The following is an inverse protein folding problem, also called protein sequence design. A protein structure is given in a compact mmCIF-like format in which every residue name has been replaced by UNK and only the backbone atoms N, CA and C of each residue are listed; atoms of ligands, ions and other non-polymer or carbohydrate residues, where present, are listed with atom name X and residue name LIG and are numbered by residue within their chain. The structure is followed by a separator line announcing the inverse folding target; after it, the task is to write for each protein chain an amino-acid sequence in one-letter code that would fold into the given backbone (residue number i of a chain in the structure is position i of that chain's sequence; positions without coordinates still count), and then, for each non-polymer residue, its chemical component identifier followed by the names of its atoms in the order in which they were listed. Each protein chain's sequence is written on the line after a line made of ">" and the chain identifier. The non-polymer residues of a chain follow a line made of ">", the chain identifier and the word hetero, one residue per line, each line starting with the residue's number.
data_IF_766762347310
#
_entry.id   IF_766762347310
#
_cell.length_a   1.000
_cell.length_b   1.000
_cell.length_c   1.000
_cell.angle_alpha   90.00
_cell.angle_beta   90.00
_cell.angle_gamma   90.00
#
_symmetry.space_group_name_H-M   'P 1'
#
loop_
_entity.id
_entity.type
_entity.pdbx_description
1 polymer ?
#
# COMPACT_ATOMS: atom_id res chain seq x y z
N UNK A 1 -36.17 -23.73 -5.11
CA UNK A 1 -35.48 -23.06 -5.87
C UNK A 1 -34.35 -22.19 -4.84
N UNK A 2 -33.38 -22.29 -4.23
CA UNK A 2 -32.30 -21.64 -3.38
C UNK A 2 -31.94 -20.42 -4.57
N UNK A 3 -32.38 -19.26 -4.18
CA UNK A 3 -31.56 -17.85 -4.83
C UNK A 3 -29.85 -18.32 -5.05
N UNK A 4 -29.66 -18.28 -5.70
CA UNK A 4 -27.91 -18.34 -5.74
C UNK A 4 -27.45 -17.08 -5.14
N UNK A 5 -27.42 -16.64 -4.02
CA UNK A 5 -26.97 -15.47 -3.29
C UNK A 5 -25.27 -15.90 -3.53
N UNK A 6 -24.70 -14.57 -4.59
CA UNK A 6 -23.23 -14.91 -4.73
C UNK A 6 -22.55 -14.93 -3.60
N UNK A 7 -21.21 -15.86 -3.84
CA UNK A 7 -20.18 -16.31 -2.90
C UNK A 7 -20.06 -15.03 -2.03
N UNK A 8 -20.50 -14.92 -0.67
CA UNK A 8 -20.13 -13.89 0.50
C UNK A 8 -18.82 -13.34 0.38
N UNK A 9 -17.57 -14.13 0.13
CA UNK A 9 -16.30 -13.68 -0.05
C UNK A 9 -15.99 -12.68 -0.98
N UNK A 10 -16.88 -12.10 -2.05
CA UNK A 10 -17.05 -11.16 -2.71
C UNK A 10 -17.39 -9.75 -1.90
N UNK A 11 -18.47 -10.21 -0.68
CA UNK A 11 -18.96 -9.20 -0.02
C UNK A 11 -17.68 -8.64 0.73
N UNK A 12 -17.05 -9.70 1.46
CA UNK A 12 -15.69 -9.50 2.05
C UNK A 12 -14.61 -8.33 1.09
N UNK A 13 -14.62 -8.51 0.05
CA UNK A 13 -13.52 -7.78 -1.12
C UNK A 13 -14.30 -6.62 -1.13
N UNK A 14 -15.61 -6.44 -1.20
CA UNK A 14 -16.07 -5.06 -1.16
C UNK A 14 -15.84 -4.11 0.14
N UNK A 15 -16.06 -4.52 1.07
CA UNK A 15 -15.46 -4.29 2.56
C UNK A 15 -14.40 -3.80 2.61
N UNK A 16 -13.17 -4.80 2.03
CA UNK A 16 -11.66 -4.91 2.35
C UNK A 16 -11.41 -3.76 1.42
N UNK A 17 -12.08 -3.08 0.23
CA UNK A 17 -12.07 -1.89 -1.36
C UNK A 17 -12.16 -0.88 -0.26
N UNK A 18 -13.40 -0.57 0.77
CA UNK A 18 -14.07 0.54 1.47
C UNK A 18 -12.81 0.85 2.63
N UNK A 19 -12.51 -0.56 3.28
CA UNK A 19 -11.51 -0.34 4.57
C UNK A 19 -9.89 0.23 3.47
N UNK A 20 -9.67 -0.30 2.44
CA UNK A 20 -8.17 0.77 1.70
C UNK A 20 -8.41 1.67 1.26
N UNK A 21 -10.11 2.11 1.11
CA UNK A 21 -10.08 3.87 0.72
C UNK A 21 -9.97 4.51 2.13
N UNK A 22 -10.87 4.14 3.25
CA UNK A 22 -10.27 4.89 4.29
C UNK A 22 -8.99 4.55 4.58
N UNK A 23 -8.04 4.08 4.87
CA UNK A 23 -6.67 3.46 5.18
C UNK A 23 -5.86 4.16 4.71
N UNK A 24 -5.88 4.60 3.13
CA UNK A 24 -5.12 5.11 2.25
C UNK A 24 -5.08 6.53 2.26
N UNK A 25 -6.32 7.21 2.67
CA UNK A 25 -6.65 8.35 2.19
C UNK A 25 -6.65 9.38 3.70
N UNK A 26 -6.47 8.38 4.50
CA UNK A 26 -6.15 8.86 6.08
C UNK A 26 -4.69 8.79 5.98
N UNK A 27 -4.16 7.52 6.18
CA UNK A 27 -3.02 7.37 6.76
C UNK A 27 -1.96 7.39 5.61
N UNK A 28 -2.42 7.36 4.99
CA UNK A 28 -1.15 7.31 3.56
C UNK A 28 -1.21 8.68 2.64
N UNK A 29 -1.78 9.17 2.24
CA UNK A 29 -2.11 10.32 1.46
C UNK A 29 -2.54 11.41 2.30
N UNK A 30 -3.57 11.49 3.70
CA UNK A 30 -3.33 12.44 4.93
C UNK A 30 -2.08 13.06 5.51
N UNK A 31 -1.14 12.56 6.07
CA UNK A 31 -0.05 13.23 6.70
C UNK A 31 0.85 14.42 5.64
N UNK A 32 0.40 14.34 4.44
CA UNK A 32 0.83 15.24 3.15
C UNK A 32 0.34 16.37 3.86
N UNK A 33 -1.31 16.32 3.69
CA UNK A 33 -2.39 16.72 3.79
C UNK A 33 -2.24 17.94 5.51
N UNK A 34 -1.93 17.25 5.90
CA UNK A 34 -1.97 17.57 7.79
C UNK A 34 -0.44 18.61 7.51
N UNK A 35 0.82 18.23 7.35
CA UNK A 35 1.90 18.62 7.13
C UNK A 35 1.60 20.33 6.47
N UNK A 36 0.83 20.47 5.42
CA UNK A 36 0.43 21.84 4.84
C UNK A 36 -0.37 22.74 5.54
N UNK A 37 -1.49 22.18 6.51
CA UNK A 37 -2.69 22.90 7.42
C UNK A 37 -1.52 23.02 8.42
N UNK A 38 -0.88 22.36 9.32
CA UNK A 38 0.03 22.84 10.13
C UNK A 38 1.20 23.64 10.17
N UNK A 39 1.05 23.84 9.07
CA UNK A 39 2.72 24.38 8.54
C UNK A 39 1.95 26.03 8.11
N UNK A 40 1.24 26.40 7.83
CA UNK A 40 0.05 26.96 7.89
C UNK A 40 -0.50 28.28 9.11
N UNK A 41 -0.88 26.88 9.40
CA UNK A 41 -1.79 27.49 11.22
C UNK A 41 -0.97 27.73 11.95
N UNK A 42 0.33 26.87 12.19
CA UNK A 42 0.99 26.94 13.55
C UNK A 42 2.96 27.97 13.25
N UNK A 43 2.79 27.59 11.59
CA UNK A 43 4.21 28.44 11.19
C UNK A 43 5.24 27.04 11.73
N UNK A 44 5.16 26.06 12.28
CA UNK A 44 6.24 24.99 12.32
C UNK A 44 6.95 24.91 10.62
N UNK A 45 7.93 24.26 11.67
CA UNK A 45 8.89 24.01 10.49
C UNK A 45 7.94 22.52 9.49
N UNK A 46 9.07 22.36 8.29
CA UNK A 46 8.30 21.24 7.36
C UNK A 46 9.29 20.42 7.86
N UNK A 47 10.68 20.10 8.58
CA UNK A 47 11.36 19.31 9.17
C UNK A 47 10.88 18.59 10.43
N UNK A 48 9.83 19.29 11.10
CA UNK A 48 9.35 18.77 12.39
C UNK A 48 8.31 17.88 11.96
N UNK A 49 7.82 18.49 11.50
CA UNK A 49 6.22 18.43 10.56
C UNK A 49 6.43 16.79 9.86
N UNK A 50 7.44 16.82 9.07
CA UNK A 50 8.21 15.83 8.11
C UNK A 50 8.72 14.58 9.06
N UNK A 51 9.17 14.77 10.16
CA UNK A 51 9.67 13.64 11.27
C UNK A 51 8.80 13.12 12.03
N UNK A 52 7.72 13.85 12.20
CA UNK A 52 6.28 13.09 12.57
C UNK A 52 4.90 12.27 11.72
N UNK A 53 6.16 12.52 10.64
CA UNK A 53 5.08 11.76 9.47
C UNK A 53 6.37 10.60 9.61
N UNK A 54 7.39 10.72 9.24
CA UNK A 54 8.41 9.24 9.66
C UNK A 54 8.35 8.96 10.39
N UNK A 55 7.65 9.61 11.94
CA UNK A 55 7.79 8.53 12.93
C UNK A 55 6.10 7.69 12.81
N UNK A 56 5.36 8.47 12.41
CA UNK A 56 4.17 7.55 11.90
C UNK A 56 4.52 6.39 10.71
N UNK A 57 5.36 6.34 10.09
CA UNK A 57 5.69 5.42 8.99
C UNK A 57 6.22 4.16 9.99
N UNK A 58 7.28 4.62 10.55
CA UNK A 58 8.53 3.79 11.35
C UNK A 58 7.60 3.14 12.55
N UNK A 59 6.80 3.80 13.49
CA UNK A 59 6.13 3.30 14.13
C UNK A 59 5.15 1.78 13.64
N UNK A 60 3.98 2.61 12.87
CA UNK A 60 3.60 1.34 12.18
C UNK A 60 4.21 0.06 11.43
N UNK A 61 5.67 0.13 10.54
CA UNK A 61 6.61 -0.69 10.18
C UNK A 61 6.72 -1.66 11.64
N UNK A 62 7.01 -1.18 12.92
CA UNK A 62 7.34 -1.83 14.03
C UNK A 62 5.92 -3.00 14.91
N UNK A 63 4.76 -2.27 14.48
CA UNK A 63 3.28 -2.67 14.73
C UNK A 63 3.08 -3.73 13.62
N UNK A 64 3.12 -3.72 12.61
CA UNK A 64 2.65 -4.51 11.26
C UNK A 64 3.18 -6.27 11.54
N UNK A 65 4.39 -6.36 11.83
CA UNK A 65 4.67 -7.46 11.99
C UNK A 65 3.86 -8.50 13.35
N UNK A 66 3.38 -8.14 14.35
CA UNK A 66 2.63 -8.11 15.51
C UNK A 66 0.95 -8.50 14.90
N UNK A 67 0.77 -7.80 13.72
CA UNK A 67 -0.48 -8.04 13.39
C UNK A 67 -1.41 -9.65 13.39
N UNK A 68 -0.58 -10.75 12.72
CA UNK A 68 -1.39 -11.81 13.07
C UNK A 68 -0.99 -12.30 14.61
N UNK A 69 -0.62 -11.90 15.41
CA UNK A 69 -1.11 -12.31 16.83
C UNK A 69 -2.28 -11.34 17.38
N UNK A 70 -2.24 -10.14 17.28
CA UNK A 70 -3.34 -9.19 17.17
C UNK A 70 -4.64 -10.01 16.71
N UNK A 71 -5.00 -10.02 15.51
CA UNK A 71 -6.01 -10.65 14.63
C UNK A 71 -6.25 -12.20 15.16
N UNK A 72 -5.08 -12.75 15.73
CA UNK A 72 -5.44 -14.64 16.28
C UNK A 72 -5.72 -14.53 17.91
N UNK A 73 -5.68 -13.36 18.83
CA UNK A 73 -5.74 -12.95 19.98
C UNK A 73 -7.27 -12.55 20.36
N UNK A 74 -7.38 -10.95 19.04
CA UNK A 74 -8.89 -10.38 19.27
C UNK A 74 -10.02 -10.69 18.67
N UNK A 75 -9.29 -11.12 17.32
CA UNK A 75 -10.26 -11.22 16.48
C UNK A 75 -10.26 -10.19 15.36
N UNK A 76 -10.85 -10.28 14.35
CA UNK A 76 -10.41 -9.35 12.76
C UNK A 76 -11.41 -8.39 13.23
N UNK A 77 -12.90 -8.61 14.00
CA UNK A 77 -13.93 -7.25 13.89
C UNK A 77 -13.23 -6.37 15.27
N UNK A 78 -12.48 -6.66 16.10
CA UNK A 78 -11.85 -5.80 17.25
C UNK A 78 -10.61 -4.94 16.52
N UNK A 79 -9.33 -5.82 15.74
CA UNK A 79 -8.61 -5.31 15.26
C UNK A 79 -9.06 -4.28 14.26
N UNK A 80 -10.01 -4.29 13.49
CA UNK A 80 -10.37 -3.21 12.60
C UNK A 80 -10.70 -2.42 13.16
N UNK A 81 -12.19 -2.53 14.13
CA UNK A 81 -12.63 -1.53 14.78
C UNK A 81 -11.79 -0.83 15.37
N UNK A 82 -11.02 -1.62 15.99
CA UNK A 82 -9.52 -0.50 17.35
C UNK A 82 -8.98 0.22 16.52
N UNK A 83 -8.42 -0.47 15.35
CA UNK A 83 -8.02 0.54 14.29
C UNK A 83 -8.88 1.64 13.50
N UNK A 84 -10.34 1.51 13.17
CA UNK A 84 -10.70 2.73 13.27
C UNK A 84 -10.74 3.67 13.93
N UNK A 85 -11.01 3.22 15.53
CA UNK A 85 -10.99 4.34 16.24
C UNK A 85 -9.21 5.09 17.14
N UNK A 86 -7.91 4.35 16.30
CA UNK A 86 -6.72 4.81 16.66
C UNK A 86 -6.76 5.68 15.28
N UNK A 87 -7.36 5.45 13.99
CA UNK A 87 -7.31 6.33 13.13
C UNK A 87 -7.97 7.78 13.35
N UNK A 88 -9.16 7.51 14.02
CA UNK A 88 -10.01 8.61 14.32
C UNK A 88 -9.76 9.29 15.22
N UNK A 89 -9.22 9.27 16.34
CA UNK A 89 -8.46 9.81 17.53
C UNK A 89 -6.65 10.52 17.14
N UNK A 90 -6.19 9.71 16.06
CA UNK A 90 -4.81 9.96 15.46
C UNK A 90 -5.52 11.62 14.76
N UNK A 91 -6.32 11.63 14.01
CA UNK A 91 -6.27 12.69 13.15
C UNK A 91 -6.91 13.64 13.91
N UNK A 92 -7.70 13.05 14.65
CA UNK A 92 -8.21 14.49 15.65
C UNK A 92 -7.03 14.90 16.82
N UNK A 93 -6.06 14.25 16.82
CA UNK A 93 -4.78 14.60 17.69
C UNK A 93 -3.87 15.53 16.96
N UNK A 94 -3.91 15.14 15.30
CA UNK A 94 -3.15 15.86 14.53
C UNK A 94 -3.81 17.08 14.07
N UNK A 95 -5.21 17.41 14.14
CA UNK A 95 -5.56 18.61 13.84
C UNK A 95 -5.86 19.32 14.59
N UNK A 96 -5.81 18.96 16.34
CA UNK A 96 -5.88 20.01 17.67
C UNK A 96 -4.82 19.68 18.11
N UNK A 97 -3.66 19.81 17.58
CA UNK A 97 -2.45 19.75 17.83
C UNK A 97 -2.20 21.62 17.97
N UNK A 98 -1.66 21.82 19.40
CA UNK A 98 -1.19 23.51 19.18
C UNK A 98 0.27 23.11 19.94
N UNK A 99 0.63 22.42 20.28
CA UNK A 99 2.49 22.10 20.84
C UNK A 99 2.96 21.06 20.25
N UNK A 100 4.11 21.28 19.48
CA UNK A 100 4.85 20.41 18.94
C UNK A 100 5.35 18.81 19.60
N UNK A 101 5.13 18.61 20.80
CA UNK A 101 5.49 17.15 21.31
C UNK A 101 3.74 16.58 21.12
N UNK A 102 2.41 17.21 20.45
CA UNK A 102 1.17 16.49 20.44
C UNK A 102 1.59 16.24 19.16
N UNK A 103 2.16 16.07 18.45
CA UNK A 103 2.84 15.09 17.11
C UNK A 103 3.05 13.90 17.24
N UNK A 104 3.57 13.82 18.56
CA UNK A 104 3.82 12.49 18.49
C UNK A 104 3.04 11.08 19.26
N UNK A 105 2.20 11.92 20.08
CA UNK A 105 1.11 11.12 20.42
C UNK A 105 -0.15 10.58 18.46
N UNK A 106 -0.24 11.73 17.95
CA UNK A 106 -0.81 11.92 16.82
C UNK A 106 -0.31 11.17 15.50
N UNK A 107 1.00 11.05 15.44
CA UNK A 107 1.56 9.70 14.67
C UNK A 107 1.50 8.65 15.18
N UNK A 108 1.52 8.12 16.44
CA UNK A 108 1.83 7.04 16.66
C UNK A 108 -0.22 6.13 17.08
N UNK A 109 -1.24 7.31 17.32
CA UNK A 109 -2.07 6.66 17.22
C UNK A 109 -2.78 6.58 15.34
N UNK A 110 -2.29 7.27 14.70
CA UNK A 110 -2.31 7.15 13.56
C UNK A 110 -1.23 5.93 12.39
N UNK A 111 -0.34 5.41 13.13
CA UNK A 111 0.35 4.69 12.82
C UNK A 111 0.07 3.51 13.66
N UNK A 112 -0.97 3.11 14.42
CA UNK A 112 -1.80 2.45 15.12
C UNK A 112 -3.02 1.66 13.93
N UNK A 113 -3.51 2.42 13.75
CA UNK A 113 -4.60 2.95 12.94
C UNK A 113 -4.48 2.31 11.94
N UNK A 114 -3.30 3.01 11.04
CA UNK A 114 -2.51 2.46 9.53
C UNK A 114 -2.66 0.74 9.76
N UNK A 115 -1.32 0.36 10.63
CA UNK A 115 -1.46 -1.03 10.51
C UNK A 115 -2.36 -1.86 10.71
N UNK A 116 -3.13 -1.78 11.11
CA UNK A 116 -4.66 -2.41 11.57
C UNK A 116 -5.04 -2.52 10.25
N UNK A 117 -5.13 -1.74 9.19
CA UNK A 117 -5.93 -1.22 8.10
C UNK A 117 -5.00 -1.74 6.98
N UNK A 118 -3.74 -2.10 7.27
CA UNK A 118 -2.74 -2.38 6.08
C UNK A 118 -2.76 -3.56 5.13
N UNK A 119 -1.28 -3.21 4.34
CA UNK A 119 -2.11 -4.49 3.21
C UNK A 119 -1.89 -5.89 3.98
N UNK A 120 -1.39 -6.09 5.13
CA UNK A 120 -1.04 -7.24 5.77
C UNK A 120 -2.70 -7.55 6.56
N UNK A 121 -2.87 -6.79 6.54
CA UNK A 121 -4.58 -6.79 7.22
C UNK A 121 -5.32 -7.01 6.49
N UNK A 122 -5.28 -6.71 5.63
CA UNK A 122 -6.79 -6.93 4.30
C UNK A 122 -6.07 -8.25 3.54
N UNK A 123 -4.87 -8.77 3.45
CA UNK A 123 -4.55 -10.25 2.69
C UNK A 123 -4.74 -11.30 3.94
N UNK A 124 -4.70 -10.77 5.27
CA UNK A 124 -5.60 -12.16 6.44
C UNK A 124 -6.43 -11.85 6.34
N UNK A 125 -7.51 -11.10 6.33
CA UNK A 125 -8.80 -10.70 6.08
C UNK A 125 -9.30 -12.09 5.14
N UNK A 126 -8.69 -11.76 3.83
CA UNK A 126 -8.97 -11.90 2.05
C UNK A 126 -8.88 -13.63 2.35
N UNK A 127 -7.80 -14.11 2.90
CA UNK A 127 -7.23 -15.23 2.68
C UNK A 127 -8.26 -16.79 3.19
N UNK A 128 -8.81 -16.46 4.00
CA UNK A 128 -9.81 -17.69 4.24
C UNK A 128 -10.87 -17.70 3.66
N UNK A 129 -11.18 -16.76 2.63
CA UNK A 129 -11.99 -16.83 1.16
C UNK A 129 -11.72 -17.06 0.30
N UNK A 130 -10.44 -16.89 0.01
CA UNK A 130 -9.88 -16.88 -1.58
C UNK A 130 -8.65 -18.28 -1.43
N UNK A 131 -8.14 -19.07 -2.31
CA UNK A 131 -7.24 -19.60 -2.84
C UNK A 131 -6.72 -19.47 -4.17
N UNK A 132 -7.43 -19.96 -5.62
CA UNK A 132 -7.86 -20.04 -6.44
C UNK A 132 -7.82 -18.32 -7.42
N UNK A 133 -8.78 -17.56 -6.94
CA UNK A 133 -8.99 -16.51 -7.01
C UNK A 133 -8.30 -15.25 -6.01
N UNK A 134 -7.59 -15.50 -5.21
CA UNK A 134 -7.15 -14.67 -3.82
C UNK A 134 -6.66 -13.53 -4.95
N UNK A 135 -5.61 -13.96 -6.09
CA UNK A 135 -4.89 -12.35 -6.68
C UNK A 135 -5.80 -11.99 -7.81
N UNK A 136 -7.00 -12.31 -7.53
CA UNK A 136 -8.38 -11.13 -8.18
C UNK A 136 -8.65 -10.14 -6.89
N UNK A 137 -9.06 -11.09 -5.96
CA UNK A 137 -9.71 -10.66 -5.07
C UNK A 137 -8.67 -9.92 -4.06
N UNK A 138 -7.33 -9.76 -3.73
CA UNK A 138 -7.06 -8.56 -3.40
C UNK A 138 -6.06 -7.40 -4.07
N UNK A 139 -6.31 -7.65 -5.73
CA UNK A 139 -6.51 -6.94 -6.61
C UNK A 139 -7.14 -5.89 -6.10
N UNK A 140 -8.76 -5.91 -6.39
CA UNK A 140 -9.90 -5.40 -6.26
C UNK A 140 -9.98 -4.72 -5.32
N UNK A 141 -9.80 -5.68 -3.87
CA UNK A 141 -9.52 -4.81 -2.76
C UNK A 141 -8.64 -3.68 -2.55
N UNK A 142 -7.20 -3.94 -3.12
CA UNK A 142 -5.99 -2.90 -3.22
C UNK A 142 -6.63 -1.50 -4.03
N UNK A 143 -7.46 -1.47 -5.16
CA UNK A 143 -8.06 -0.59 -6.02
C UNK A 143 -8.05 0.47 -4.73
N UNK A 144 -8.73 -0.19 -4.03
CA UNK A 144 -9.46 0.84 -2.77
C UNK A 144 -7.90 1.94 -2.31
N UNK A 145 -7.06 1.95 -2.17
CA UNK A 145 -6.15 2.65 -1.70
C UNK A 145 -5.81 3.63 -3.03
N UNK A 146 -6.33 3.54 -4.42
CA UNK A 146 -5.80 4.12 -5.10
C UNK A 146 -7.09 5.26 -5.47
N UNK A 147 -8.33 4.69 -5.06
CA UNK A 147 -9.30 5.35 -5.03
C UNK A 147 -9.10 6.59 -3.75
N UNK A 148 -8.98 5.96 -2.36
CA UNK A 148 -8.52 6.75 -1.48
C UNK A 148 -8.02 7.66 -1.72
N UNK A 149 -6.46 7.93 -2.36
CA UNK A 149 -5.80 8.97 -2.86
C UNK A 149 -6.85 10.16 -3.91
N UNK A 150 -7.46 9.29 -4.53
CA UNK A 150 -8.16 10.41 -5.60
C UNK A 150 -9.52 10.77 -5.02
N UNK A 151 -9.95 10.40 -3.73
CA UNK A 151 -10.86 10.86 -3.28
C UNK A 151 -11.12 11.40 -2.08
N UNK A 152 -9.82 11.18 -1.35
CA UNK A 152 -9.61 11.77 0.02
C UNK A 152 -8.62 12.71 0.26
N UNK A 153 -7.87 13.35 -0.83
CA UNK A 153 -7.16 14.59 -1.28
C UNK A 153 -8.35 16.00 -1.26
N UNK A 154 -8.90 15.32 -2.60
CA UNK A 154 -9.60 16.37 -2.86
C UNK A 154 -10.48 16.61 -1.65
N UNK A 155 -11.26 15.99 -0.93
CA UNK A 155 -12.22 15.93 0.03
C UNK A 155 -11.60 17.14 1.42
N UNK A 156 -10.14 16.31 1.64
CA UNK A 156 -9.39 17.08 2.28
C UNK A 156 -9.45 18.56 2.51
N UNK A 157 -8.95 18.92 1.13
CA UNK A 157 -8.93 20.35 0.68
C UNK A 157 -10.05 20.94 0.62
N UNK A 158 -10.95 20.59 0.46
CA UNK A 158 -12.35 21.06 0.26
C UNK A 158 -12.88 21.23 1.79
N UNK A 159 -12.73 20.50 2.71
CA UNK A 159 -13.03 20.52 3.99
C UNK A 159 -12.32 21.42 5.27
N UNK A 160 -11.03 21.94 4.70
CA UNK A 160 -10.59 22.55 4.94
C UNK A 160 -10.25 23.75 4.63
N UNK A 161 -10.89 23.87 3.80
CA UNK A 161 -10.83 25.49 3.07
C UNK A 161 -12.21 25.91 3.28
N UNK A 162 -13.31 25.23 3.93
CA UNK A 162 -14.44 25.59 4.02
C UNK A 162 -14.85 25.87 5.82
N UNK A 163 -14.00 24.55 6.66
CA UNK A 163 -14.47 24.54 7.75
C UNK A 163 -13.38 24.35 8.69
N UNK A 164 -11.93 24.76 8.36
CA UNK A 164 -10.79 24.61 8.50
C UNK A 164 -10.63 23.63 9.19
N UNK A 165 -9.27 23.20 9.92
CA UNK A 165 -8.57 21.89 9.82
C UNK A 165 -9.08 20.86 10.87
N UNK A 166 -9.37 21.59 12.17
CA UNK A 166 -9.98 20.91 13.18
C UNK A 166 -11.20 20.18 12.80
N UNK A 167 -12.26 20.98 12.41
CA UNK A 167 -13.46 20.58 12.09
C UNK A 167 -13.59 19.67 10.92
N UNK A 168 -13.02 19.78 10.11
CA UNK A 168 -12.94 18.94 8.75
C UNK A 168 -12.19 17.32 9.32
N UNK A 169 -11.28 17.60 10.06
CA UNK A 169 -10.61 16.10 10.74
C UNK A 169 -11.68 15.85 11.71
N UNK A 170 -12.90 16.26 12.51
CA UNK A 170 -13.86 16.04 12.94
C UNK A 170 -15.00 15.42 12.23
N UNK A 171 -15.15 15.48 10.93
CA UNK A 171 -15.86 15.11 10.07
C UNK A 171 -15.31 14.11 9.75
N UNK A 172 -13.99 13.80 9.22
CA UNK A 172 -13.58 12.66 8.60
C UNK A 172 -13.37 11.48 9.43
N UNK A 173 -13.05 11.64 10.78
CA UNK A 173 -13.06 10.98 12.20
C UNK A 173 -14.44 10.26 12.47
N UNK A 174 -15.33 11.01 12.67
CA UNK A 174 -16.87 10.13 12.28
C UNK A 174 -16.83 9.52 11.29
N UNK A 175 -17.03 10.23 10.09
CA UNK A 175 -16.96 9.21 8.84
C UNK A 175 -16.16 7.74 8.90
N UNK A 176 -15.14 7.42 9.77
CA UNK A 176 -14.29 6.35 9.79
C UNK A 176 -15.04 5.76 10.72
N UNK A 177 -15.39 6.00 11.57
CA UNK A 177 -16.16 5.29 12.98
C UNK A 177 -17.21 4.95 12.34
N UNK A 178 -18.11 5.89 11.62
CA UNK A 178 -19.68 5.48 11.26
C UNK A 178 -19.32 4.31 10.13
N UNK A 179 -18.76 4.55 9.35
CA UNK A 179 -18.56 3.22 8.06
C UNK A 179 -17.63 2.08 8.64
N UNK A 180 -16.51 2.26 9.04
CA UNK A 180 -15.34 1.21 9.11
C UNK A 180 -16.12 0.11 10.58
N UNK A 181 -16.62 0.60 11.72
CA UNK A 181 -17.18 0.00 12.87
C UNK A 181 -18.16 -0.71 12.13
N UNK A 182 -19.58 -0.53 11.23
CA UNK A 182 -20.36 -1.47 11.00
C UNK A 182 -19.75 -2.38 10.25
N UNK A 183 -19.00 -2.00 8.93
CA UNK A 183 -18.52 -2.46 8.36
C UNK A 183 -17.66 -3.82 8.91
N UNK A 184 -17.08 -4.04 9.51
CA UNK A 184 -16.13 -4.55 10.48
C UNK A 184 -17.04 -5.69 11.04
N UNK A 185 -18.23 -5.15 12.02
CA UNK A 185 -18.69 -6.21 12.17
C UNK A 185 -19.90 -6.86 11.42
N UNK A 186 -20.32 -6.29 10.39
CA UNK A 186 -21.40 -6.82 8.94
C UNK A 186 -20.20 -7.92 8.82
N UNK A 187 -19.64 -7.66 7.76
CA UNK A 187 -18.45 -8.63 6.53
C UNK A 187 -17.23 -9.37 7.20
N UNK A 188 -16.70 -8.74 8.59
CA UNK A 188 -15.50 -9.16 8.78
C UNK A 188 -15.67 -10.33 10.23
N UNK A 189 -17.10 -10.59 10.37
CA UNK A 189 -17.31 -11.15 11.57
C UNK A 189 -18.08 -12.89 11.30
N UNK A 190 -18.61 -12.95 9.83
CA UNK A 190 -18.24 -14.30 9.55
C UNK A 190 -17.00 -14.81 9.15
N UNK A 191 -17.10 -16.16 9.27
CA UNK A 191 -15.94 -16.98 8.41
C UNK A 191 -16.69 -17.87 7.99
N UNK A 192 -15.97 -18.48 6.90
CA UNK A 192 -15.95 -19.51 5.63
C UNK A 192 -16.85 -20.54 6.61
N UNK A 193 -15.90 -20.83 7.54
CA UNK A 193 -16.26 -22.25 8.18
C UNK A 193 -17.61 -22.14 9.10
N UNK A 194 -17.67 -20.84 9.60
CA UNK A 194 -18.84 -20.41 10.45
C UNK A 194 -20.46 -20.57 9.27
N UNK A 195 -20.18 -20.61 8.02
CA UNK A 195 -21.23 -19.95 7.17
C UNK A 195 -21.02 -21.79 6.27
N UNK A 196 -20.37 -22.47 6.30
CA UNK A 196 -20.41 -23.69 5.78
C UNK A 196 -19.84 -23.71 4.05
N UNK A 197 -19.18 -22.80 4.46
CA UNK A 197 -18.65 -22.63 2.79
C UNK A 197 -17.04 -22.95 3.21
N UNK A 198 -16.53 -23.21 1.72
CA UNK A 198 -15.11 -23.35 1.15
C UNK A 198 -14.81 -22.05 0.54
N UNK A 199 -12.99 -22.08 0.77
CA UNK A 199 -12.50 -21.06 -0.51
C UNK A 199 -12.91 -21.25 -1.97
N UNK A 200 -13.14 -19.89 -2.54
CA UNK A 200 -13.86 -19.53 -3.64
C UNK A 200 -15.17 -20.09 -3.96
N UNK A 201 -15.78 -20.31 -2.91
CA UNK A 201 -16.95 -21.03 -3.01
C UNK A 201 -17.50 -22.36 -3.70
N UNK A 202 -16.13 -23.03 -3.53
CA UNK A 202 -16.02 -24.22 -3.75
C UNK A 202 -17.23 -25.22 -2.98
N UNK A 203 -17.44 -26.33 -3.66
CA UNK A 203 -18.28 -27.38 -3.10
C UNK A 203 -17.53 -28.33 -2.23
N UNK A 204 -16.22 -28.29 -2.10
CA UNK A 204 -15.34 -29.17 -1.62
C UNK A 204 -14.09 -28.19 -1.23
N UNK A 205 -13.37 -28.76 0.38
CA UNK A 205 -12.30 -28.38 0.56
C UNK A 205 -10.88 -28.35 -0.49
N UNK A 206 -10.29 -27.41 -0.70
CA UNK A 206 -9.32 -27.55 -1.14
C UNK A 206 -8.32 -28.64 -1.34
N UNK A 207 -7.52 -29.37 -1.97
CA UNK A 207 -6.78 -30.76 -1.96
C UNK A 207 -5.77 -29.68 -1.04
N UNK A 208 -4.86 -30.52 0.14
CA UNK A 208 -3.91 -30.84 0.67
C UNK A 208 -2.95 -29.98 0.15
N UNK A 209 -2.58 -28.91 -0.31
CA UNK A 209 -1.13 -28.28 -1.05
C UNK A 209 0.16 -29.20 -0.48
N UNK A 210 0.92 -29.52 -1.44
CA UNK A 210 2.49 -30.02 -0.94
C UNK A 210 3.09 -28.89 0.06
N UNK A 211 3.47 -29.38 1.01
CA UNK A 211 4.29 -29.04 2.26
C UNK A 211 4.87 -28.07 1.28
N UNK A 212 5.03 -26.39 1.27
CA UNK A 212 5.69 -25.62 0.36
C UNK A 212 7.58 -26.22 1.41
N UNK A 213 8.49 -26.52 1.15
CA UNK A 213 9.66 -26.42 1.66
C UNK A 213 9.94 -25.36 2.46
N UNK A 214 9.30 -25.14 3.57
CA UNK A 214 9.16 -23.67 4.41
C UNK A 214 10.42 -24.33 4.94
N UNK A 215 11.72 -23.79 4.81
CA UNK A 215 12.56 -23.56 5.84
C UNK A 215 12.44 -23.38 7.01
N UNK A 216 12.34 -24.33 7.99
CA UNK A 216 12.27 -23.83 9.31
C UNK A 216 13.51 -23.41 10.07
N UNK A 217 13.29 -21.59 10.75
CA UNK A 217 13.91 -20.84 11.19
C UNK A 217 13.66 -19.52 10.88
N UNK A 218 14.41 -18.27 11.95
CA UNK A 218 13.97 -16.84 11.46
C UNK A 218 14.08 -16.67 10.36
N UNK A 219 12.99 -15.68 9.45
CA UNK A 219 12.96 -15.16 8.36
C UNK A 219 13.89 -14.69 7.75
N UNK A 220 14.81 -13.83 8.01
CA UNK A 220 15.74 -12.96 8.14
C UNK A 220 17.16 -14.02 7.66
N UNK A 221 16.94 -15.18 7.86
CA UNK A 221 17.94 -16.11 8.00
C UNK A 221 17.34 -16.67 6.32
N UNK A 222 16.31 -17.16 5.85
CA UNK A 222 16.13 -17.24 4.41
C UNK A 222 15.90 -16.18 3.31
N UNK A 223 17.27 -16.75 2.61
CA UNK A 223 17.42 -16.21 1.29
C UNK A 223 15.82 -15.58 0.52
N UNK A 224 14.97 -16.41 0.10
CA UNK A 224 13.77 -15.93 -0.54
C UNK A 224 13.40 -14.87 0.34
N UNK A 225 12.98 -15.13 1.71
CA UNK A 225 12.70 -13.69 2.32
C UNK A 225 13.40 -12.42 2.03
N UNK A 226 14.79 -12.55 2.43
CA UNK A 226 15.20 -11.70 2.36
C UNK A 226 15.80 -10.49 0.87
N UNK A 227 15.44 -11.50 -0.15
CA UNK A 227 15.52 -11.11 -1.67
C UNK A 227 13.99 -10.30 -2.11
N UNK A 228 13.37 -11.13 -1.22
CA UNK A 228 11.74 -10.52 -1.24
C UNK A 228 11.35 -9.26 -0.36
N UNK A 229 11.83 -9.31 0.31
CA UNK A 229 11.85 -7.95 1.45
C UNK A 229 12.48 -6.98 0.75
N UNK A 230 13.88 -6.93 0.73
CA UNK A 230 14.86 -5.94 -0.11
C UNK A 230 14.43 -5.56 -1.26
N UNK A 231 13.63 -6.07 -2.35
CA UNK A 231 13.24 -5.52 -3.53
C UNK A 231 12.04 -4.99 -3.58
N UNK A 232 10.95 -5.50 -2.70
CA UNK A 232 10.14 -4.86 -3.01
C UNK A 232 9.85 -3.16 -1.92
N UNK A 233 11.10 -3.53 -0.79
CA UNK A 233 11.43 -2.16 0.10
C UNK A 233 11.80 -0.99 -1.11
N UNK A 234 13.02 -1.53 -1.78
CA UNK A 234 13.48 -0.66 -2.90
C UNK A 234 12.92 0.32 -3.99
N UNK A 235 11.83 -1.19 -4.17
CA UNK A 235 10.43 -0.55 -4.97
C UNK A 235 9.77 -0.29 -4.94
N UNK A 236 9.27 0.06 -3.15
CA UNK A 236 7.95 1.47 -2.87
C UNK A 236 8.51 2.51 -2.47
N UNK A 237 10.55 2.08 -2.80
CA UNK A 237 11.05 3.77 -2.07
C UNK A 237 11.01 4.47 -3.42
N UNK A 238 11.42 4.19 -4.46
CA UNK A 238 11.68 4.37 -5.53
C UNK A 238 10.16 4.89 -6.22
N UNK A 239 9.28 4.16 -5.81
CA UNK A 239 7.44 4.52 -6.40
C UNK A 239 7.53 5.56 -4.95
N UNK A 240 7.30 6.27 -3.92
CA UNK A 240 6.93 7.18 -3.08
C UNK A 240 8.17 8.10 -3.27
N UNK A 241 9.25 8.11 -3.62
CA UNK A 241 10.21 9.31 -3.89
C UNK A 241 9.93 10.05 -5.42
N UNK A 242 9.33 8.96 -6.22
CA UNK A 242 8.95 9.71 -7.48
C UNK A 242 7.62 10.14 -7.98
N UNK A 243 6.76 9.58 -6.74
CA UNK A 243 5.52 10.44 -6.72
C UNK A 243 5.21 11.40 -6.02
N UNK A 244 6.05 11.64 -4.81
CA UNK A 244 6.04 12.92 -4.44
C UNK A 244 6.97 14.07 -5.33
N UNK A 245 7.77 13.86 -5.72
CA UNK A 245 8.84 14.63 -6.80
C UNK A 245 7.80 15.00 -7.93
N UNK A 246 7.04 13.95 -8.61
CA UNK A 246 6.58 14.19 -9.99
C UNK A 246 5.49 14.98 -10.58
N UNK A 247 4.76 15.95 -9.52
CA UNK A 247 3.95 17.20 -9.55
C UNK A 247 5.05 18.50 -9.71
N UNK A 248 5.99 18.32 -9.29
CA UNK A 248 7.14 19.11 -9.77
C UNK A 248 7.99 19.11 -10.69
N UNK A 249 8.37 18.10 -11.48
CA UNK A 249 8.96 17.62 -12.53
C UNK A 249 7.91 18.19 -13.50
N UNK A 250 6.44 17.42 -13.71
CA UNK A 250 5.09 17.92 -14.34
C UNK A 250 4.74 19.32 -14.94
N UNK A 251 4.93 19.92 -13.34
CA UNK A 251 4.12 21.16 -13.48
C UNK A 251 5.00 22.37 -14.37
N UNK A 252 6.39 22.69 -14.44
CA UNK A 252 6.66 23.43 -15.66
C UNK A 252 6.39 23.26 -17.10
N UNK A 253 6.14 21.99 -17.79
CA UNK A 253 5.81 21.56 -18.88
C UNK A 253 4.22 21.60 -19.39
N UNK A 254 3.69 21.24 -17.96
CA UNK A 254 2.11 20.79 -18.51
C UNK A 254 1.52 21.71 -17.78
N UNK A 255 1.58 22.68 -16.86
CA UNK A 255 1.10 24.08 -16.19
C UNK A 255 0.53 23.08 -15.08
N UNK A 256 0.07 23.76 -13.75
CA UNK A 256 -0.55 23.29 -12.69
C UNK A 256 -1.77 21.79 -12.83
N UNK A 257 -2.50 22.96 -13.63
CA UNK A 257 -3.84 21.44 -14.00
C UNK A 257 -3.53 20.08 -14.69
N UNK A 258 -2.43 20.67 -15.89
CA UNK A 258 -1.69 19.35 -16.21
C UNK A 258 -0.78 18.70 -16.00
N UNK A 259 -0.38 18.87 -14.57
CA UNK A 259 0.61 17.98 -13.79
C UNK A 259 -0.86 17.22 -12.98
N UNK A 260 -1.56 17.71 -11.87
CA UNK A 260 -2.78 17.24 -11.58
C UNK A 260 -3.52 15.95 -12.07
N UNK A 261 -3.66 16.74 -13.30
CA UNK A 261 -4.34 15.21 -14.38
C UNK A 261 -3.37 14.64 -14.56
N UNK A 262 -2.05 14.17 -14.90
CA UNK A 262 -1.03 13.42 -15.29
C UNK A 262 -1.05 12.35 -13.95
N UNK A 263 -0.97 12.73 -12.42
CA UNK A 263 -1.03 11.99 -11.65
C UNK A 263 -2.25 11.50 -11.04
N UNK A 264 -3.50 12.09 -11.82
CA UNK A 264 -4.79 11.44 -11.53
C UNK A 264 -4.68 10.04 -12.63
N UNK A 265 -4.21 10.33 -14.38
CA UNK A 265 -3.61 9.33 -14.93
C UNK A 265 -2.79 8.02 -14.45
N UNK A 266 -1.49 8.38 -13.58
CA UNK A 266 -0.98 7.86 -13.43
C UNK A 266 -1.60 6.54 -12.24
N UNK A 267 -2.48 7.06 -11.20
CA UNK A 267 -3.52 6.47 -10.58
C UNK A 267 -4.22 5.75 -11.50
N UNK A 268 -5.08 5.91 -12.52
CA UNK A 268 -5.66 5.19 -13.30
C UNK A 268 -5.08 3.95 -13.88
N UNK A 269 -3.90 4.38 -14.05
CA UNK A 269 -2.75 3.40 -14.60
C UNK A 269 -2.86 2.04 -13.26
N UNK A 270 -2.34 2.80 -12.40
CA UNK A 270 -2.32 1.57 -11.29
C UNK A 270 -3.39 0.75 -11.32
N UNK A 271 -4.64 1.26 -10.92
CA UNK A 271 -5.83 0.67 -10.93
C UNK A 271 -5.64 -0.72 -12.39
N UNK A 272 -5.50 0.24 -13.71
CA UNK A 272 -5.75 -0.78 -14.75
C UNK A 272 -4.81 -2.02 -14.53
N UNK A 273 -3.24 -1.36 -14.18
CA UNK A 273 -2.31 -2.56 -14.09
C UNK A 273 -2.37 -3.44 -13.64
N UNK A 274 -2.95 -3.24 -11.85
CA UNK A 274 -3.22 -3.88 -10.94
C UNK A 274 -4.38 -4.94 -11.49
N UNK A 275 -5.45 -4.40 -12.02
CA UNK A 275 -6.79 -5.59 -12.50
C UNK A 275 -6.24 -6.39 -13.04
N UNK A 276 -5.42 -6.03 -14.53
CA UNK A 276 -4.78 -6.61 -15.33
C UNK A 276 -3.93 -7.58 -14.94
N UNK A 277 -3.26 -7.42 -14.03
CA UNK A 277 -2.52 -8.47 -13.17
C UNK A 277 -3.03 -9.60 -12.57
N UNK A 278 -3.76 -8.81 -11.59
CA UNK A 278 -4.53 -9.71 -11.01
C UNK A 278 -5.88 -10.91 -11.49
N UNK A 279 -6.29 -10.45 -12.98
CA UNK A 279 -7.08 -11.10 -13.39
C UNK A 279 -6.55 -11.95 -14.73
N UNK A 280 -5.33 -11.56 -14.99
CA UNK A 280 -4.76 -12.40 -16.46
C UNK A 280 -3.53 -13.15 -15.96
N UNK A 281 -3.04 -12.83 -14.90
CA UNK A 281 -1.79 -13.82 -14.19
C UNK A 281 -2.07 -15.65 -14.05
N UNK A 282 -1.77 -16.22 -15.24
CA UNK A 282 -1.88 -17.35 -15.00
C UNK A 282 -1.21 -17.77 -13.61
N UNK A 283 -2.25 -19.11 -13.70
CA UNK A 283 -1.83 -19.55 -11.88
C UNK A 283 -1.11 -20.75 -11.76
N UNK A 284 -0.21 -21.19 -13.13
CA UNK A 284 1.19 -21.56 -12.52
C UNK A 284 2.41 -20.57 -12.87
N UNK A 285 2.05 -19.63 -13.38
CA UNK A 285 3.59 -18.38 -13.41
C UNK A 285 4.08 -18.16 -12.62
N UNK A 286 5.37 -17.67 -12.39
CA UNK A 286 5.99 -17.55 -11.41
C UNK A 286 5.83 -16.19 -10.42
N UNK A 287 6.03 -16.08 -9.25
CA UNK A 287 5.11 -14.73 -9.48
C UNK A 287 6.23 -13.61 -9.20
N UNK A 288 7.65 -14.41 -9.10
CA UNK A 288 8.71 -13.58 -8.85
C UNK A 288 9.03 -12.90 -10.34
N UNK A 289 8.68 -13.74 -11.56
CA UNK A 289 9.14 -13.25 -12.86
C UNK A 289 7.55 -11.81 -12.94
N UNK A 290 6.70 -11.72 -12.72
CA UNK A 290 6.06 -10.97 -12.78
C UNK A 290 5.85 -9.64 -11.73
N UNK A 291 7.03 -9.95 -10.84
CA UNK A 291 7.77 -8.68 -10.14
C UNK A 291 8.44 -8.32 -10.56
N UNK A 292 9.52 -8.99 -11.46
CA UNK A 292 10.53 -8.20 -12.01
C UNK A 292 10.38 -7.53 -13.74
N UNK A 293 9.14 -8.08 -14.30
CA UNK A 293 7.84 -7.29 -15.24
C UNK A 293 7.50 -6.19 -14.82
N UNK A 294 7.16 -6.15 -13.85
CA UNK A 294 6.73 -5.08 -13.06
C UNK A 294 7.57 -4.21 -12.72
N UNK A 295 8.72 -4.22 -12.05
CA UNK A 295 9.86 -3.20 -11.93
C UNK A 295 10.37 -2.88 -13.42
N UNK A 296 10.85 -3.61 -14.07
CA UNK A 296 11.32 -3.38 -15.49
C UNK A 296 10.24 -2.33 -16.14
N UNK A 297 9.38 -2.56 -16.03
CA UNK A 297 8.10 -1.47 -17.03
C UNK A 297 8.16 -0.47 -15.97
N UNK A 298 8.01 -0.46 -14.74
CA UNK A 298 8.21 1.50 -14.16
C UNK A 298 9.82 2.07 -14.48
N UNK A 299 10.80 1.11 -14.42
CA UNK A 299 12.27 1.32 -14.92
C UNK A 299 12.24 2.40 -16.34
N UNK A 300 11.64 0.88 -17.58
CA UNK A 300 11.10 1.79 -18.70
C UNK A 300 10.46 3.25 -18.56
N UNK A 301 9.35 3.64 -17.45
CA UNK A 301 8.62 5.23 -17.38
C UNK A 301 9.51 6.00 -17.00
N UNK A 302 10.53 5.52 -15.99
CA UNK A 302 11.71 6.53 -15.47
C UNK A 302 12.70 6.79 -16.15
N UNK A 303 13.01 5.43 -17.10
CA UNK A 303 13.76 6.39 -18.16
C UNK A 303 13.45 7.24 -19.39
N UNK A 304 11.83 7.26 -19.40
CA UNK A 304 11.00 8.25 -20.45
C UNK A 304 11.02 9.54 -19.66
N UNK A 305 10.28 10.10 -18.34
CA UNK A 305 10.34 10.96 -17.59
C UNK A 305 11.64 11.42 -17.34
N UNK A 306 12.97 11.12 -17.32
CA UNK A 306 14.67 11.12 -17.19
C UNK A 306 14.78 12.31 -18.32
N UNK A 307 14.52 11.58 -19.42
CA UNK A 307 14.74 11.53 -21.10
C UNK A 307 14.05 13.04 -21.75
N UNK A 308 12.58 12.96 -20.94
CA UNK A 308 11.61 14.09 -21.01
C UNK A 308 11.14 15.57 -20.00
N UNK A 309 12.73 15.29 -18.92
CA UNK A 309 12.79 16.04 -18.17
C UNK A 309 12.77 17.98 -18.52
N UNK A 310 11.47 18.39 -18.75
CA UNK A 310 11.58 19.90 -19.03
C UNK A 310 11.36 19.55 -20.43
N UNK A 311 11.42 19.21 -20.81
CA UNK A 311 11.12 19.40 -22.81
C UNK A 311 9.90 18.67 -23.37
N UNK A 312 9.05 17.74 -22.65
CA UNK A 312 8.28 16.84 -24.03
C UNK A 312 6.84 17.02 -22.77
N UNK A 313 5.99 17.23 -23.50
CA UNK A 313 4.68 16.97 -22.71
C UNK A 313 4.51 15.38 -22.96
N UNK A 314 4.56 14.85 -24.33
CA UNK A 314 4.22 14.00 -24.57
C UNK A 314 5.18 12.52 -23.85
N UNK A 315 6.32 12.52 -24.05
CA UNK A 315 6.97 12.19 -22.96
C UNK A 315 6.99 11.94 -21.33
N UNK A 316 6.90 13.02 -20.95
CA UNK A 316 6.32 12.76 -19.76
C UNK A 316 4.98 12.69 -19.97
N UNK A 317 3.70 12.16 -20.21
CA UNK A 317 2.48 11.44 -19.99
C UNK A 317 3.19 10.02 -20.35
N UNK A 318 3.68 9.92 -21.32
CA UNK A 318 4.33 8.56 -21.94
C UNK A 318 4.88 7.87 -20.73
N UNK A 319 5.98 8.77 -19.99
CA UNK A 319 6.63 8.31 -18.36
C UNK A 319 6.02 7.65 -17.57
N UNK A 320 4.75 8.68 -17.29
CA UNK A 320 3.81 8.49 -15.96
C UNK A 320 2.84 7.03 -16.56
N UNK A 321 2.10 7.36 -18.00
CA UNK A 321 1.89 6.19 -17.76
C UNK A 321 2.00 4.40 -17.74
N UNK A 322 3.23 4.70 -18.04
CA UNK A 322 4.48 3.07 -17.90
C UNK A 322 4.71 2.80 -16.24
N UNK A 323 5.20 4.55 -15.75
CA UNK A 323 5.36 3.90 -14.70
C UNK A 323 3.99 3.96 -13.89
N UNK A 324 2.77 4.19 -14.15
CA UNK A 324 1.71 4.13 -13.52
C UNK A 324 1.44 2.82 -13.49
N UNK A 325 1.29 2.13 -14.39
CA UNK A 325 1.11 0.57 -14.55
C UNK A 325 1.72 -0.29 -13.44
N UNK A 326 2.95 -0.23 -13.34
CA UNK A 326 3.66 -0.36 -12.06
C UNK A 326 3.17 -0.56 -11.04
N UNK A 327 2.58 0.91 -10.38
CA UNK A 327 2.50 1.14 -9.38
C UNK A 327 1.31 0.15 -8.19
N UNK A 328 0.15 -0.45 -8.55
CA UNK A 328 -0.77 -1.16 -8.20
C UNK A 328 0.25 -2.29 -7.86
N UNK A 329 1.03 -2.60 -8.53
CA UNK A 329 1.81 -4.21 -8.02
C UNK A 329 2.02 -4.79 -6.87
N UNK A 330 2.96 -3.33 -6.33
CA UNK A 330 3.87 -3.49 -4.99
C UNK A 330 3.21 -4.09 -3.67
N UNK A 331 1.61 -3.25 -3.64
CA UNK A 331 0.96 -4.10 -3.01
C UNK A 331 0.34 -5.61 -3.20
N UNK A 332 0.13 -5.90 -4.49
CA UNK A 332 -0.48 -7.07 -4.71
C UNK A 332 0.13 -8.18 -4.75
N UNK A 333 1.51 -7.84 -5.62
CA UNK A 333 2.57 -9.36 -5.64
C UNK A 333 3.20 -9.60 -4.44
N UNK A 334 3.74 -8.71 -3.27
CA UNK A 334 4.33 -9.32 -2.18
C UNK A 334 3.24 -10.77 -1.36
N UNK A 335 1.91 -10.39 -1.06
CA UNK A 335 1.34 -11.20 -0.54
C UNK A 335 1.18 -12.93 -1.48
N UNK A 336 1.40 -12.82 -3.00
CA UNK A 336 0.78 -14.01 -3.45
C UNK A 336 2.39 -14.22 -4.29
N UNK A 337 3.41 -13.63 -4.03
CA UNK A 337 4.76 -14.33 -3.79
C UNK A 337 5.12 -15.49 -2.84
N UNK A 338 4.47 -14.58 -1.46
CA UNK A 338 4.07 -15.48 0.19
C UNK A 338 3.67 -16.38 0.14
N UNK A 339 2.36 -16.22 -0.64
CA UNK A 339 1.57 -17.59 -0.47
C UNK A 339 1.99 -18.57 -1.86
N UNK A 340 2.73 -18.56 -2.51
CA UNK A 340 3.50 -19.55 -3.76
C UNK A 340 4.77 -20.04 -3.07
N UNK A 341 5.20 -19.41 -1.73
CA UNK A 341 6.75 -20.15 -1.40
C UNK A 341 6.77 -20.38 0.00
N UNK A 342 5.87 -20.04 0.71
CA UNK A 342 5.92 -20.30 2.22
C UNK A 342 4.27 -21.07 2.47
N UNK A 343 4.65 -22.06 3.52
CA UNK A 343 3.40 -23.08 4.09
C UNK A 343 2.75 -21.83 4.47
N UNK A 344 1.31 -21.92 4.46
CA UNK A 344 0.02 -21.30 4.61
C UNK A 344 0.07 -20.95 6.19
N UNK A 345 0.81 -21.82 7.06
CA UNK A 345 0.94 -20.83 8.90
C UNK A 345 1.64 -19.72 8.74
N UNK A 346 3.00 -19.69 7.83
CA UNK A 346 3.67 -18.70 7.83
C UNK A 346 3.55 -17.20 6.73
N UNK A 347 2.63 -17.36 5.77
CA UNK A 347 1.47 -16.75 5.19
C UNK A 347 1.90 -15.43 5.53
N UNK A 348 1.04 -15.23 6.85
CA UNK A 348 0.65 -13.81 7.75
C UNK A 348 1.58 -13.39 7.82
N UNK A 349 3.11 -14.03 8.46
CA UNK A 349 3.77 -13.50 8.82
C UNK A 349 4.54 -12.83 8.26
N UNK A 350 5.59 -13.88 7.24
CA UNK A 350 5.80 -13.20 5.87
C UNK A 350 5.08 -11.82 5.42
N UNK A 351 4.02 -12.07 5.29
CA UNK A 351 3.26 -10.65 4.33
C UNK A 351 3.74 -9.58 5.32
N UNK A 352 3.43 -9.72 6.88
CA UNK A 352 3.02 -8.96 7.71
C UNK A 352 4.72 -8.08 8.06
N UNK A 353 5.97 -9.02 7.96
CA UNK A 353 7.39 -8.77 8.11
C UNK A 353 7.81 -8.09 6.70
N UNK A 354 7.49 -8.31 5.51
CA UNK A 354 7.57 -7.61 3.96
C UNK A 354 6.91 -6.35 4.12
N UNK A 355 5.99 -6.34 4.41
CA UNK A 355 5.19 -5.05 4.65
C UNK A 355 5.47 -4.29 5.63
N UNK A 356 5.83 -4.27 6.40
CA UNK A 356 7.14 -3.54 7.23
C UNK A 356 8.29 -2.91 6.86
N UNK A 357 9.03 -4.09 6.35
CA UNK A 357 10.23 -3.23 5.99
C UNK A 357 10.09 -2.18 4.87
N UNK A 358 8.71 -2.86 3.92
CA UNK A 358 8.59 -1.85 3.05
C UNK A 358 8.29 -0.31 3.35
N UNK A 359 7.43 -0.14 4.76
CA UNK A 359 6.96 0.74 4.97
C UNK A 359 8.18 1.35 5.53
N UNK A 360 8.75 0.97 6.25
CA UNK A 360 10.61 1.42 7.04
C UNK A 360 11.13 2.54 6.07
N UNK A 361 11.24 1.51 4.65
CA UNK A 361 12.22 1.79 3.66
C UNK A 361 11.29 3.11 2.85
N UNK A 362 9.73 2.93 2.74
CA UNK A 362 9.64 4.25 1.76
C UNK A 362 9.64 5.29 2.49
N UNK A 363 9.47 5.48 3.72
CA UNK A 363 9.71 6.76 4.38
C UNK A 363 10.41 7.86 4.17
N UNK A 364 11.20 6.59 3.55
CA UNK A 364 12.62 7.87 3.53
C UNK A 364 13.02 8.10 1.85
N UNK A 365 12.16 7.82 1.06
CA UNK A 365 11.68 7.71 -0.67
C UNK A 365 11.61 9.34 -0.99
N UNK A 366 10.54 9.80 -0.23
CA UNK A 366 10.41 11.35 -0.31
C UNK A 366 11.40 12.37 -0.22
N UNK A 367 12.19 12.00 1.14
CA UNK A 367 13.69 12.68 1.17
C UNK A 367 14.97 12.45 0.40
N UNK A 368 14.97 11.45 0.06
CA UNK A 368 15.89 11.09 -1.07
C UNK A 368 15.92 11.57 -2.14
N UNK A 369 14.63 11.86 -3.08
CA UNK A 369 14.64 11.89 -4.05
C UNK A 369 14.04 13.15 -4.16
N UNK A 370 13.62 13.95 -2.93
CA UNK A 370 13.79 15.14 -3.02
C UNK A 370 14.87 16.17 -2.82
N UNK A 371 15.69 15.42 -2.25
CA UNK A 371 17.33 16.01 -2.49
C UNK A 371 18.17 15.85 -4.00
N UNK A 372 17.40 14.56 -4.52
CA UNK A 372 18.28 14.90 -5.53
C UNK A 372 17.66 15.80 -6.65
N UNK A 373 16.20 15.92 -6.52
CA UNK A 373 15.58 17.19 -7.46
C UNK A 373 15.81 18.63 -6.93
N UNK A 374 16.16 18.88 -6.09
CA UNK A 374 16.74 19.87 -5.36
C UNK A 374 17.98 20.42 -5.80
N UNK A 375 19.25 19.62 -5.88
CA UNK A 375 20.38 19.39 -5.99
C UNK A 375 21.05 19.21 -7.92
N UNK A 376 20.31 18.33 -8.52
CA UNK A 376 20.69 17.72 -9.83
C UNK A 376 19.19 18.05 -10.54
N UNK A 377 18.59 18.54 -10.28
CA UNK A 377 17.56 19.03 -11.09
C UNK A 377 16.26 18.14 -11.49
N UNK A 378 15.70 18.29 -12.66
CA UNK A 378 14.55 17.73 -12.70
C UNK A 378 14.65 15.67 -13.31
N UNK A 379 15.53 15.95 -13.90
CA UNK A 379 16.01 14.41 -13.96
C UNK A 379 16.62 13.43 -13.36
N UNK A 380 17.33 14.15 -12.59
CA UNK A 380 17.86 13.46 -10.95
C UNK A 380 17.08 12.20 -10.55
N UNK A 381 15.48 12.92 -9.71
CA UNK A 381 14.75 11.73 -9.03
C UNK A 381 14.20 10.57 -10.28
N UNK A 382 13.65 10.56 -11.37
CA UNK A 382 13.74 9.20 -12.16
C UNK A 382 14.73 8.42 -12.66
N UNK A 383 15.82 9.19 -12.49
CA UNK A 383 17.00 8.45 -12.78
C UNK A 383 17.87 7.53 -11.45
N UNK A 384 17.39 8.07 -10.18
CA UNK A 384 17.36 7.41 -8.97
C UNK A 384 16.40 6.34 -8.52
N UNK A 385 15.69 6.60 -9.20
CA UNK A 385 14.23 5.91 -9.09
C UNK A 385 14.48 4.94 -9.66
N UNK A 386 14.83 5.04 -11.63
CA UNK A 386 15.32 4.03 -12.33
C UNK A 386 16.24 3.09 -11.47
N UNK A 387 17.58 3.46 -10.91
CA UNK A 387 18.15 2.74 -10.53
C UNK A 387 18.09 1.50 -9.15
N UNK A 388 17.01 1.97 -8.11
CA UNK A 388 16.36 1.54 -7.09
C UNK A 388 15.38 0.24 -7.68
N UNK A 389 14.94 0.58 -9.03
CA UNK A 389 13.69 -0.38 -9.89
C UNK A 389 14.77 -1.13 -9.97
N UNK A 390 15.75 -1.19 -10.97
CA UNK A 390 16.52 -2.04 -11.83
C UNK A 390 17.62 -2.89 -10.54
N UNK A 391 18.19 -2.56 -9.43
CA UNK A 391 18.44 -3.04 -8.52
C UNK A 391 17.26 -3.89 -7.33
N UNK A 392 16.11 -3.31 -7.60
CA UNK A 392 15.05 -4.60 -7.05
C UNK A 392 14.67 -5.79 -8.15
N UNK A 393 14.59 -5.25 -8.81
CA UNK A 393 14.31 -6.55 -10.21
C UNK A 393 15.80 -7.54 -10.27
N UNK A 394 17.10 -7.31 -10.15
CA UNK A 394 17.90 -7.66 -9.76
C UNK A 394 17.99 -8.58 -8.70
N UNK A 395 17.59 -8.04 -7.55
CA UNK A 395 17.46 -8.55 -6.18
C UNK A 395 16.49 -9.94 -6.39
N UNK A 396 15.53 -9.56 -6.76
CA UNK A 396 13.87 -10.62 -6.85
C UNK A 396 14.56 -11.88 -7.97
N UNK A 397 15.15 -11.05 -9.18
CA UNK A 397 15.78 -12.44 -10.03
C UNK A 397 16.66 -13.46 -9.30
N UNK A 398 17.96 -12.90 -8.52
CA UNK A 398 18.79 -13.50 -7.55
C UNK A 398 18.41 -14.36 -6.62
N UNK A 399 17.24 -13.93 -5.98
CA UNK A 399 16.38 -14.83 -5.33
C UNK A 399 15.62 -15.93 -5.83
N UNK A 400 15.55 -15.79 -6.93
CA UNK A 400 14.38 -16.90 -7.95
C UNK A 400 15.36 -17.71 -8.08
N UNK A 401 16.91 -17.70 -8.46
CA UNK A 401 18.22 -18.49 -8.81
C UNK A 401 18.43 -19.47 -7.31
N UNK A 402 18.53 -18.70 -6.33
CA UNK A 402 19.00 -19.47 -5.39
C UNK A 402 17.69 -20.93 -4.71
N UNK A 403 16.39 -20.39 -5.19
CA UNK A 403 15.84 -21.22 -4.84
C UNK A 403 15.89 -22.40 -5.67
N UNK A 404 16.02 -22.27 -6.98
CA UNK A 404 15.90 -23.28 -8.29
C UNK A 404 17.51 -24.72 -7.98
N UNK A 405 18.18 -23.72 -7.56
CA UNK A 405 19.72 -24.82 -6.77
C UNK A 405 19.27 -25.18 -5.83
N UNK A 406 18.37 -24.98 -4.58
CA UNK A 406 17.71 -25.78 -3.66
C UNK A 406 16.80 -27.06 -4.07
N UNK A 407 16.11 -26.98 -5.09
CA UNK A 407 15.51 -28.21 -5.58
C UNK A 407 15.59 -28.51 -6.09
N UNK A 408 17.13 -28.76 -7.04
CA UNK A 408 17.60 -29.62 -7.43
C UNK A 408 18.71 -30.56 -6.65
#
# INVERSE_FOLDING_TARGET
>A
MARRRGFFGWQVVGACFVLAVFAWGIGFYGPGIYLHALHEREGWSAGLLSGAITLHFLASAAIVPFLPRMLGRFGTVAVTAGGAVASALGVLAWAWASEPWHLVPAALLTAAGWSAHSTAAINAILSPWFDRRRPMALSLAYNGASIGGVAFSPLWAFLIGWIGFGWAASVVAAATLLVLWPLAVRWFRPTPAALGLFPDGADAPPPPRPAAAGTAGPLWRQPPFRSLSLAFALGLTAQMGLLTTLFAILAPVLGTQGAGLALSLATACAILGRTAVGTLLPAGMDRRLAGVANFLVQAVGSVVLAVAAGESATLLLLGVILFGLGIGQLLSLPPLIAQAEWPAEAVGRVVATVSAVMTAFCAFGPALLGVALDHFGPAAPPLLALGLQVAAAGVLLAGRAGRRQRQR
#
